data_IF_729123606916
#
_entry.id   IF_729123606916
#
_cell.length_a   1.000
_cell.length_b   1.000
_cell.length_c   1.000
_cell.angle_alpha   90.00
_cell.angle_beta   90.00
_cell.angle_gamma   90.00
#
_symmetry.space_group_name_H-M   'P 1'
#
loop_
_entity.id
_entity.type
_entity.pdbx_description
1 polymer ?
#
# COMPACT_ATOMS: atom_id res chain seq x y z
N UNK A 1 -5.24 47.55 -27.45
CA UNK A 1 -4.40 47.34 -26.42
C UNK A 1 -5.94 46.78 -25.47
N UNK A 2 -5.46 45.42 -25.78
CA UNK A 2 -7.23 44.69 -25.35
C UNK A 2 -6.69 43.15 -25.47
N UNK A 3 -5.11 42.51 -25.49
CA UNK A 3 -5.10 41.47 -25.53
C UNK A 3 -4.23 40.90 -24.72
N UNK A 4 -3.59 41.45 -23.96
CA UNK A 4 -2.77 40.77 -22.48
C UNK A 4 -3.49 40.66 -21.38
N UNK A 5 -4.79 41.07 -21.32
CA UNK A 5 -5.60 40.43 -20.03
C UNK A 5 -6.32 39.15 -19.45
N UNK A 6 -6.37 38.48 -21.00
CA UNK A 6 -7.13 37.16 -20.78
C UNK A 6 -5.79 36.27 -20.54
N UNK A 7 -4.77 36.09 -21.06
CA UNK A 7 -3.50 35.52 -20.65
C UNK A 7 -3.27 34.85 -19.45
N UNK A 8 -2.68 36.45 -18.74
CA UNK A 8 -2.13 35.98 -17.22
C UNK A 8 -4.07 35.27 -15.84
N UNK A 9 -5.08 35.95 -16.55
CA UNK A 9 -6.17 35.24 -15.66
C UNK A 9 -6.35 33.53 -16.52
N UNK A 10 -6.57 33.85 -17.39
CA UNK A 10 -6.51 32.46 -18.07
C UNK A 10 -5.62 31.35 -17.35
N UNK A 11 -3.94 31.43 -17.34
CA UNK A 11 -2.83 30.75 -17.19
C UNK A 11 -3.32 30.87 -14.98
N UNK A 12 -3.63 31.39 -14.71
CA UNK A 12 -3.97 31.48 -13.16
C UNK A 12 -4.88 30.40 -12.92
N UNK A 13 -6.33 30.84 -13.73
CA UNK A 13 -7.33 29.88 -13.50
C UNK A 13 -7.23 28.92 -14.30
N UNK A 14 -5.94 28.42 -15.05
CA UNK A 14 -5.94 26.91 -15.01
C UNK A 14 -4.64 26.16 -14.54
N UNK A 15 -3.92 27.22 -14.01
CA UNK A 15 -2.62 26.56 -12.71
C UNK A 15 -3.77 26.17 -11.38
N UNK A 16 -4.40 26.85 -10.95
CA UNK A 16 -5.13 27.07 -9.67
C UNK A 16 -6.54 25.80 -9.79
N UNK A 17 -6.94 25.86 -10.92
CA UNK A 17 -8.16 24.74 -10.88
C UNK A 17 -7.24 23.16 -11.18
N UNK A 18 -6.40 23.43 -12.14
CA UNK A 18 -5.19 21.97 -12.01
C UNK A 18 -4.91 21.31 -10.96
N UNK A 19 -4.34 22.47 -10.08
CA UNK A 19 -3.61 22.35 -8.75
C UNK A 19 -4.99 21.08 -7.54
N UNK A 20 -6.21 22.36 -7.86
CA UNK A 20 -7.54 21.80 -7.14
C UNK A 20 -7.82 20.57 -7.32
N UNK A 21 -7.82 19.92 -8.72
CA UNK A 21 -8.23 18.52 -9.45
C UNK A 21 -6.79 17.53 -9.00
N UNK A 22 -5.42 18.02 -8.64
CA UNK A 22 -4.64 17.59 -8.32
C UNK A 22 -4.72 16.84 -6.77
N UNK A 23 -5.26 18.45 -6.13
CA UNK A 23 -5.04 18.11 -4.36
C UNK A 23 -6.12 17.05 -4.13
N UNK A 24 -7.32 17.41 -4.97
CA UNK A 24 -8.88 16.77 -4.65
C UNK A 24 -8.08 15.04 -5.24
N UNK A 25 -7.37 14.68 -6.45
CA UNK A 25 -6.90 13.57 -6.35
C UNK A 25 -5.67 12.68 -5.46
N UNK A 26 -5.18 13.55 -5.03
CA UNK A 26 -3.81 13.27 -3.65
C UNK A 26 -5.17 12.92 -2.62
N UNK A 27 -6.08 13.85 -2.49
CA UNK A 27 -6.91 13.34 -1.27
C UNK A 27 -7.99 12.17 -1.52
N UNK A 28 -8.14 12.15 -2.61
CA UNK A 28 -9.23 10.52 -2.75
C UNK A 28 -8.16 9.42 -2.84
N UNK A 29 -6.58 9.99 -3.27
CA UNK A 29 -5.78 8.51 -2.98
C UNK A 29 -5.92 8.21 -1.70
N UNK A 30 -5.23 8.93 -0.97
CA UNK A 30 -4.73 9.31 0.71
C UNK A 30 -6.55 8.66 1.52
N UNK A 31 -7.78 8.82 0.86
CA UNK A 31 -8.30 8.41 1.84
C UNK A 31 -8.83 7.13 1.35
N UNK A 32 -8.56 6.32 0.13
CA UNK A 32 -8.61 5.23 -0.25
C UNK A 32 -7.42 4.03 0.36
N UNK A 33 -6.49 4.57 0.71
CA UNK A 33 -5.41 4.21 1.35
C UNK A 33 -5.66 3.84 2.59
N UNK A 34 -6.02 5.06 3.21
CA UNK A 34 -6.99 5.21 4.97
C UNK A 34 -7.68 3.89 4.88
N UNK A 35 -9.01 4.28 4.27
CA UNK A 35 -9.95 3.14 4.08
C UNK A 35 -9.75 1.75 3.90
N UNK A 36 -8.63 1.39 3.04
CA UNK A 36 -8.27 -0.15 3.45
C UNK A 36 -7.52 -0.28 4.40
N UNK A 37 -6.85 0.51 4.92
CA UNK A 37 -6.16 0.42 6.27
C UNK A 37 -6.11 -0.04 6.77
N UNK A 38 -7.70 0.99 7.50
CA UNK A 38 -8.71 0.30 8.51
C UNK A 38 -9.42 -0.88 8.03
N UNK A 39 -9.35 -0.95 6.91
CA UNK A 39 -10.11 -2.59 7.20
C UNK A 39 -9.51 -3.78 6.95
N UNK A 40 -7.98 -3.79 6.46
CA UNK A 40 -6.90 -4.14 6.95
C UNK A 40 -7.31 -4.41 8.68
N UNK A 41 -6.48 -3.56 9.24
CA UNK A 41 -6.56 -3.33 11.23
C UNK A 41 -7.84 -3.78 11.13
N UNK A 42 -8.90 -4.00 11.19
CA UNK A 42 -9.85 -5.12 11.53
C UNK A 42 -10.08 -6.20 11.06
N UNK A 43 -9.59 -6.65 10.29
CA UNK A 43 -9.33 -8.19 9.94
C UNK A 43 -8.64 -8.35 10.46
N UNK A 44 -7.57 -8.00 10.44
CA UNK A 44 -5.74 -8.60 11.48
C UNK A 44 -6.31 -8.37 12.79
N UNK A 45 -6.71 -7.46 13.48
CA UNK A 45 -7.46 -7.76 14.98
C UNK A 45 -8.65 -8.77 15.36
N UNK A 46 -9.36 -9.02 14.24
CA UNK A 46 -10.43 -10.08 14.24
C UNK A 46 -9.98 -11.12 14.58
N UNK A 47 -8.64 -11.63 13.58
CA UNK A 47 -7.55 -12.65 13.78
C UNK A 47 -6.67 -12.79 15.19
N UNK A 48 -6.72 -11.71 15.26
CA UNK A 48 -5.89 -11.50 16.83
C UNK A 48 -6.52 -12.53 18.24
N UNK A 49 -7.20 -12.55 17.91
CA UNK A 49 -8.75 -12.55 19.14
C UNK A 49 -9.29 -13.70 18.73
N UNK A 50 -9.11 -14.24 17.93
CA UNK A 50 -9.77 -15.22 17.34
C UNK A 50 -8.59 -17.11 18.51
N UNK A 51 -9.74 -17.85 19.23
CA UNK A 51 -9.00 -18.51 19.68
C UNK A 51 -8.72 -19.72 19.05
N UNK A 52 -9.34 -20.19 17.80
CA UNK A 52 -9.04 -21.11 17.03
C UNK A 52 -7.16 -21.17 16.38
N UNK A 53 -7.09 -19.93 15.77
CA UNK A 53 -5.99 -19.58 15.33
C UNK A 53 -4.75 -19.43 16.73
N UNK A 54 -5.11 -18.37 17.87
CA UNK A 54 -4.31 -18.30 18.96
C UNK A 54 -3.55 -19.59 19.35
N UNK A 55 -4.82 -20.83 19.25
CA UNK A 55 -4.56 -22.46 19.94
C UNK A 55 -3.56 -23.23 18.43
N UNK A 56 -3.60 -22.53 17.39
CA UNK A 56 -2.89 -23.41 16.82
C UNK A 56 -1.74 -22.60 16.44
N UNK A 57 -1.39 -21.51 16.93
CA UNK A 57 -0.03 -20.59 17.31
C UNK A 57 0.74 -21.24 18.26
N UNK A 58 -0.04 -21.30 19.46
CA UNK A 58 0.46 -22.09 20.51
C UNK A 58 1.25 -23.40 20.23
N UNK A 59 0.46 -24.37 19.56
CA UNK A 59 1.08 -25.51 18.91
C UNK A 59 2.27 -25.34 18.13
N UNK A 60 2.66 -24.50 17.61
CA UNK A 60 3.91 -24.10 16.69
C UNK A 60 4.08 -24.49 15.20
N UNK A 61 2.17 -25.17 15.04
CA UNK A 61 2.07 -25.77 13.74
C UNK A 61 2.37 -24.58 12.59
N UNK A 62 3.19 -24.41 11.68
CA UNK A 62 3.34 -23.48 10.45
C UNK A 62 2.30 -23.70 9.33
N UNK A 63 2.00 -24.93 9.27
CA UNK A 63 1.24 -25.07 8.44
C UNK A 63 -0.71 -25.19 8.89
N UNK A 64 -0.49 -25.05 10.08
CA UNK A 64 -1.86 -24.92 9.99
C UNK A 64 -1.92 -23.31 10.68
N UNK A 65 -1.57 -22.60 10.66
CA UNK A 65 -0.95 -20.93 10.77
C UNK A 65 -1.08 -20.43 9.56
N UNK A 66 -0.07 -21.31 8.24
CA UNK A 66 -0.74 -20.51 7.09
C UNK A 66 -2.01 -20.67 6.65
N UNK A 67 -2.51 -21.83 6.70
CA UNK A 67 -3.88 -21.95 6.28
C UNK A 67 -5.09 -21.60 7.36
N UNK A 68 -4.78 -20.64 8.63
CA UNK A 68 -5.35 -20.06 9.03
C UNK A 68 -5.32 -18.17 8.45
N UNK A 69 -4.36 -18.12 8.04
CA UNK A 69 -4.08 -16.83 7.27
C UNK A 69 -4.77 -16.87 5.90
N UNK A 70 -4.88 -17.84 5.38
CA UNK A 70 -5.65 -17.84 4.27
C UNK A 70 -7.17 -17.87 4.44
N UNK A 71 -7.85 -18.58 5.74
CA UNK A 71 -8.99 -18.42 5.66
C UNK A 71 -8.96 -17.11 5.93
N UNK A 72 -8.45 -16.18 6.73
CA UNK A 72 -8.66 -14.58 7.33
C UNK A 72 -8.40 -14.10 5.85
N UNK A 73 -7.95 -13.74 5.04
CA UNK A 73 -7.50 -13.43 3.53
C UNK A 73 -8.87 -14.01 2.35
N UNK A 74 -9.45 -14.93 2.37
CA UNK A 74 -10.52 -14.81 1.98
C UNK A 74 -11.94 -14.40 2.89
N UNK A 75 -12.04 -14.20 3.93
CA UNK A 75 -13.04 -13.55 4.83
C UNK A 75 -12.89 -11.80 4.72
N UNK A 76 -11.51 -11.58 4.16
CA UNK A 76 -11.14 -10.05 3.91
C UNK A 76 -12.34 -9.66 2.39
N UNK A 77 -12.66 -10.62 1.99
CA UNK A 77 -13.60 -9.79 0.42
C UNK A 77 -12.56 -9.34 -0.30
N UNK A 78 -11.27 -9.63 -0.75
CA UNK A 78 -10.50 -8.52 -1.57
C UNK A 78 -9.86 -7.54 -0.83
N UNK A 79 -10.15 -6.89 0.80
CA UNK A 79 -9.57 -6.37 0.95
C UNK A 79 -7.70 -6.10 1.68
N UNK A 80 -7.45 -7.01 1.37
CA UNK A 80 -6.14 -7.97 2.03
C UNK A 80 -5.75 -8.93 0.80
N UNK A 81 -4.61 -8.68 0.15
CA UNK A 81 -3.88 -9.98 -0.79
C UNK A 81 -3.09 -10.47 -0.12
N UNK A 82 -2.55 -10.17 0.47
CA UNK A 82 -1.13 -11.24 1.99
C UNK A 82 -1.43 -10.69 3.03
N UNK A 83 -1.17 -11.77 4.10
CA UNK A 83 -0.98 -11.99 5.32
C UNK A 83 0.53 -12.26 5.98
N UNK A 84 1.25 -11.80 6.11
CA UNK A 84 2.72 -12.54 6.59
C UNK A 84 2.84 -12.64 8.46
N UNK A 85 3.27 -13.64 9.27
CA UNK A 85 2.87 -13.71 10.61
C UNK A 85 4.82 -14.05 10.86
N UNK A 86 5.23 -13.29 11.58
CA UNK A 86 6.46 -13.46 11.73
C UNK A 86 6.58 -14.18 13.26
N UNK A 87 7.91 -14.58 14.05
CA UNK A 87 8.13 -14.51 15.44
C UNK A 87 8.64 -13.09 16.16
N UNK A 88 9.37 -12.93 17.12
CA UNK A 88 9.73 -11.47 17.64
C UNK A 88 10.91 -11.40 17.35
N UNK A 89 11.63 -12.38 16.63
CA UNK A 89 13.04 -12.66 16.03
C UNK A 89 12.88 -12.00 14.26
N UNK A 90 11.42 -11.98 14.21
CA UNK A 90 10.90 -11.43 12.48
C UNK A 90 11.61 -12.06 11.90
N UNK A 91 11.41 -13.99 12.20
CA UNK A 91 11.63 -15.06 11.21
C UNK A 91 10.09 -15.26 10.87
N UNK A 92 9.83 -15.46 9.13
CA UNK A 92 8.19 -15.92 9.22
C UNK A 92 7.78 -16.93 8.88
N UNK A 93 6.88 -17.42 10.02
CA UNK A 93 6.07 -18.42 10.12
C UNK A 93 5.11 -18.85 9.26
N UNK A 94 4.41 -17.91 8.69
CA UNK A 94 3.62 -18.50 7.36
C UNK A 94 3.43 -16.75 6.57
N UNK A 95 3.67 -17.33 5.56
CA UNK A 95 3.70 -15.98 4.70
C UNK A 95 2.39 -16.09 3.26
N UNK A 96 1.53 -16.02 3.08
CA UNK A 96 0.14 -16.13 2.18
C UNK A 96 0.96 -15.99 0.53
N UNK A 97 1.60 -14.86 0.24
CA UNK A 97 2.06 -14.35 -0.96
C UNK A 97 3.15 -15.48 -1.47
N UNK A 98 2.95 -16.73 -1.19
CA UNK A 98 4.37 -17.98 -2.04
C UNK A 98 5.53 -17.80 -1.20
N UNK A 99 5.53 -17.44 0.16
CA UNK A 99 6.83 -17.98 1.24
C UNK A 99 7.97 -16.96 0.81
N UNK A 100 7.64 -15.84 -0.13
CA UNK A 100 8.37 -14.27 -0.38
C UNK A 100 9.81 -14.10 0.57
N UNK A 101 8.97 -14.60 2.18
CA UNK A 101 10.09 -13.90 2.88
C UNK A 101 10.41 -15.09 3.89
N UNK A 102 11.71 -15.21 4.41
CA UNK A 102 12.01 -16.16 5.49
C UNK A 102 12.35 -15.31 6.53
N UNK A 103 12.79 -14.11 6.58
CA UNK A 103 13.06 -13.49 7.57
C UNK A 103 12.76 -11.50 7.33
N UNK A 104 11.86 -10.73 7.39
CA UNK A 104 11.57 -9.88 7.47
C UNK A 104 13.19 -8.72 7.73
N UNK A 105 12.94 -8.47 7.47
CA UNK A 105 14.48 -7.20 7.45
C UNK A 105 14.59 -5.56 6.15
N UNK A 106 15.19 -4.73 6.78
CA UNK A 106 15.28 -3.07 5.92
C UNK A 106 14.28 -2.76 6.20
N UNK A 107 13.37 -1.90 5.52
CA UNK A 107 12.13 -1.15 5.50
C UNK A 107 10.94 -1.99 6.59
N UNK A 108 10.93 -3.44 6.57
CA UNK A 108 10.18 -3.95 7.84
C UNK A 108 10.49 -3.63 8.90
N UNK A 109 11.40 -3.69 9.65
CA UNK A 109 12.05 -2.89 10.72
C UNK A 109 11.45 -1.79 10.78
N UNK A 110 11.61 -0.80 10.31
CA UNK A 110 10.84 0.57 10.50
C UNK A 110 9.30 0.47 10.84
N UNK A 111 8.57 -0.31 10.34
CA UNK A 111 7.19 -0.83 10.12
C UNK A 111 6.86 -1.21 11.72
N UNK A 112 7.91 -2.24 11.86
CA UNK A 112 7.53 -2.58 13.02
C UNK A 112 7.75 -1.76 14.45
N UNK A 113 9.24 -0.95 14.28
CA UNK A 113 8.94 -0.46 15.09
C UNK A 113 8.20 0.80 15.36
N UNK A 114 7.87 1.35 14.40
CA UNK A 114 6.87 2.26 14.51
C UNK A 114 5.40 1.72 15.04
N UNK A 115 5.01 0.57 14.43
CA UNK A 115 3.80 -0.33 15.34
C UNK A 115 3.70 -0.32 16.93
N UNK A 116 5.01 -0.93 17.58
CA UNK A 116 5.85 -1.36 18.35
C UNK A 116 5.65 -0.10 19.58
N UNK A 117 5.84 1.48 18.58
CA UNK A 117 5.76 2.61 19.17
C UNK A 117 4.73 3.42 19.48
N UNK A 118 3.69 2.78 18.71
CA UNK A 118 2.02 3.84 18.82
C UNK A 118 1.24 3.12 20.21
N UNK A 119 0.41 4.40 20.50
CA UNK A 119 -0.57 3.60 21.45
C UNK A 119 -1.54 2.49 20.70
N UNK A 120 -1.87 2.62 20.10
CA UNK A 120 -2.72 1.33 18.97
C UNK A 120 -1.69 -0.03 19.51
N UNK A 121 -0.78 0.14 19.36
CA UNK A 121 0.01 -0.77 18.59
C UNK A 121 0.30 -0.92 17.26
N UNK A 122 -0.20 -0.15 16.50
CA UNK A 122 -0.33 -0.07 15.02
C UNK A 122 0.46 0.53 14.05
N UNK A 123 0.92 0.45 12.73
CA UNK A 123 1.52 1.32 12.04
C UNK A 123 1.54 1.00 10.50
N UNK A 124 1.64 1.85 9.56
CA UNK A 124 1.04 1.45 8.34
C UNK A 124 2.48 2.07 7.53
N UNK A 125 2.76 1.36 6.28
CA UNK A 125 3.71 1.62 5.23
C UNK A 125 3.80 1.12 4.17
N UNK A 126 4.43 1.92 3.06
CA UNK A 126 4.23 1.23 1.59
C UNK A 126 5.70 0.71 1.51
N UNK A 127 5.37 -0.22 1.26
CA UNK A 127 6.85 -0.95 1.01
C UNK A 127 6.72 -1.77 -0.49
N UNK A 128 7.47 -1.63 -1.19
CA UNK A 128 7.68 -2.99 -2.60
C UNK A 128 7.58 -3.79 -2.65
N UNK A 129 6.92 -5.07 -2.70
CA UNK A 129 6.97 -6.74 -2.60
C UNK A 129 6.72 -7.51 -4.08
N UNK A 130 7.72 -7.76 -4.78
CA UNK A 130 8.23 -8.25 -6.02
C UNK A 130 7.78 -6.97 -7.26
N UNK A 131 8.43 -5.90 -7.02
CA UNK A 131 8.28 -4.89 -7.74
C UNK A 131 7.06 -4.02 -7.48
N UNK A 132 6.02 -4.57 -6.75
CA UNK A 132 4.55 -4.30 -6.41
C UNK A 132 5.04 -3.21 -5.03
N UNK A 133 4.32 -1.74 -5.37
CA UNK A 133 3.71 -1.28 -4.50
C UNK A 133 2.65 -1.80 -3.40
N UNK A 134 3.01 -2.27 -1.99
CA UNK A 134 1.48 -2.65 -1.36
C UNK A 134 1.65 -1.55 -0.04
N UNK A 135 0.57 -1.32 0.37
CA UNK A 135 0.34 -0.98 1.31
C UNK A 135 -0.13 -1.95 2.79
N UNK A 136 1.18 -1.89 3.88
CA UNK A 136 1.48 -3.23 4.79
C UNK A 136 0.29 -2.07 6.02
N UNK A 137 0.32 -2.83 7.09
CA UNK A 137 -0.15 -2.12 8.16
C UNK A 137 0.55 -3.74 9.29
N UNK A 138 0.87 -3.28 10.22
CA UNK A 138 1.52 -4.06 11.31
C UNK A 138 0.72 -3.95 12.27
N UNK A 139 0.63 -5.13 13.47
CA UNK A 139 -0.33 -5.35 14.34
C UNK A 139 0.52 -6.38 15.27
N UNK A 140 0.88 -6.23 16.67
CA UNK A 140 1.21 -7.67 17.25
C UNK A 140 0.24 -8.67 17.75
N UNK A 141 0.58 -9.73 17.91
CA UNK A 141 -0.15 -10.92 18.36
C UNK A 141 0.14 -11.33 19.87
N UNK A 142 -0.75 -11.30 20.81
CA UNK A 142 -0.57 -11.27 22.00
C UNK A 142 -1.71 -13.03 22.57
N UNK A 143 -0.63 -13.67 23.25
CA UNK A 143 -0.72 -14.84 24.12
C UNK A 143 -0.18 -14.77 25.69
N UNK A 144 -1.06 -14.10 26.43
CA UNK A 144 -0.92 -13.01 27.48
C UNK A 144 -0.19 -11.92 27.61
N UNK A 145 1.07 -12.28 26.70
CA UNK A 145 2.54 -10.96 26.17
C UNK A 145 2.40 -11.57 24.61
N UNK A 146 2.95 -10.30 23.73
CA UNK A 146 3.22 -10.36 22.86
C UNK A 146 4.30 -11.76 22.14
N UNK A 147 3.52 -12.31 21.54
CA UNK A 147 4.51 -13.55 20.75
C UNK A 147 4.74 -13.49 19.36
N UNK A 148 4.23 -12.30 18.48
CA UNK A 148 4.52 -12.72 17.08
C UNK A 148 4.23 -10.91 16.47
N UNK A 149 4.28 -10.98 15.32
CA UNK A 149 4.19 -10.01 14.16
C UNK A 149 2.86 -10.66 13.32
N UNK A 150 1.75 -9.80 13.09
CA UNK A 150 0.95 -10.14 11.67
C UNK A 150 0.81 -8.87 10.95
N UNK A 151 1.26 -9.09 9.75
CA UNK A 151 1.63 -7.63 8.85
C UNK A 151 0.32 -8.16 7.61
N UNK A 152 -0.31 -7.50 7.67
CA UNK A 152 -1.76 -7.65 6.82
C UNK A 152 -1.12 -6.03 5.07
N UNK A 153 -1.26 -6.78 3.82
CA UNK A 153 -0.65 -5.73 3.09
C UNK A 153 -1.94 -5.59 2.18
N UNK A 154 -2.03 -4.63 0.99
CA UNK A 154 -2.89 -4.88 -0.35
C UNK A 154 -2.16 -4.29 -1.05
N UNK A 155 -2.38 -4.87 -2.47
CA UNK A 155 -1.58 -4.20 -3.68
C UNK A 155 -2.19 -3.04 -4.13
N UNK A 156 -1.13 -1.96 -4.33
CA UNK A 156 -1.53 -0.51 -4.68
C UNK A 156 -1.52 -0.40 -6.30
N UNK A 157 -2.22 -1.81 -6.97
CA UNK A 157 -2.13 -2.54 -8.25
C UNK A 157 -3.48 -1.95 -9.48
N UNK A 158 -3.67 -2.09 -10.66
CA UNK A 158 -4.95 -1.68 -11.13
C UNK A 158 -6.00 -1.43 -10.34
N UNK A 159 -6.46 -2.55 -9.98
CA UNK A 159 -7.83 -2.28 -8.52
C UNK A 159 -7.71 -0.78 -8.05
N UNK A 160 -6.54 -0.96 -7.53
CA UNK A 160 -6.80 0.60 -6.71
C UNK A 160 -7.15 1.70 -7.51
N UNK A 161 -6.17 1.99 -8.80
CA UNK A 161 -5.96 3.23 -9.52
C UNK A 161 -7.34 3.19 -10.00
N UNK A 162 -7.94 2.06 -10.56
CA UNK A 162 -9.21 2.60 -10.76
C UNK A 162 -10.37 2.99 -10.06
N UNK A 163 -10.39 2.45 -8.48
CA UNK A 163 -11.12 3.07 -7.67
C UNK A 163 -10.53 4.76 -7.30
N UNK A 164 -9.41 4.78 -7.63
CA UNK A 164 -9.59 6.48 -7.30
C UNK A 164 -10.16 7.25 -8.74
N UNK A 165 -10.00 6.36 -10.11
CA UNK A 165 -10.95 7.17 -10.98
C UNK A 165 -12.44 7.37 -10.86
N UNK A 166 -13.11 6.10 -10.24
CA UNK A 166 -14.07 6.28 -10.32
C UNK A 166 -14.95 6.93 -9.44
N UNK A 167 -14.32 7.80 -8.50
CA UNK A 167 -14.28 9.01 -7.68
C UNK A 167 -14.01 10.39 -8.36
N UNK A 168 -12.52 10.21 -8.71
CA UNK A 168 -12.04 11.91 -9.15
C UNK A 168 -11.93 11.98 -10.60
N UNK A 169 -13.25 11.03 -11.19
CA UNK A 169 -12.77 11.25 -12.61
C UNK A 169 -11.56 11.25 -13.67
N UNK A 170 -10.59 11.09 -13.09
CA UNK A 170 -8.83 11.59 -13.20
C UNK A 170 -8.85 10.16 -13.65
N UNK A 171 -7.45 10.21 -14.90
CA UNK A 171 -6.94 9.26 -14.93
C UNK A 171 -5.92 8.79 -14.28
N UNK A 172 -5.37 7.76 -13.52
CA UNK A 172 -4.56 7.77 -12.15
C UNK A 172 -3.16 6.67 -12.49
N UNK A 173 -1.90 7.22 -12.52
CA UNK A 173 -0.77 6.50 -12.91
C UNK A 173 0.08 6.13 -11.82
N UNK A 174 0.29 4.80 -11.15
CA UNK A 174 1.43 4.66 -10.44
C UNK A 174 2.49 4.31 -11.38
N UNK A 175 3.79 5.22 -10.59
CA UNK A 175 5.30 5.29 -11.29
C UNK A 175 6.48 4.30 -10.69
N UNK A 176 7.22 3.92 -10.49
CA UNK A 176 8.19 3.81 -9.96
C UNK A 176 9.65 4.15 -10.49
N UNK A 177 9.74 4.88 -9.50
CA UNK A 177 11.44 5.78 -10.14
C UNK A 177 12.44 5.53 -9.79
N UNK A 178 12.76 4.61 -10.47
CA UNK A 178 14.52 4.01 -9.65
C UNK A 178 15.82 5.15 -10.14
N UNK A 179 16.59 5.63 -9.15
CA UNK A 179 17.73 5.94 -9.55
C UNK A 179 18.60 5.82 -10.86
N UNK A 180 18.53 6.42 -11.83
CA UNK A 180 19.25 6.13 -13.17
C UNK A 180 18.73 4.85 -13.98
N UNK A 181 17.50 4.73 -13.69
CA UNK A 181 17.43 3.86 -14.29
C UNK A 181 15.06 4.60 -14.91
N UNK A 182 14.26 3.94 -16.39
CA UNK A 182 13.60 4.20 -16.77
C UNK A 182 12.15 4.22 -16.09
N UNK A 183 11.33 5.27 -15.98
CA UNK A 183 10.07 5.05 -15.20
C UNK A 183 9.43 3.92 -15.52
N UNK A 184 9.13 3.09 -14.72
CA UNK A 184 8.06 1.45 -14.26
C UNK A 184 6.62 2.34 -14.28
N UNK A 185 6.10 2.05 -15.15
CA UNK A 185 4.38 2.03 -14.60
C UNK A 185 3.92 1.02 -14.02
N UNK A 186 4.12 0.99 -12.89
CA UNK A 186 3.17 0.09 -12.25
C UNK A 186 1.46 -0.40 -12.37
N UNK A 187 0.78 0.41 -11.75
CA UNK A 187 -0.78 0.67 -12.42
C UNK A 187 -0.99 1.95 -12.91
N UNK A 188 -1.82 1.73 -13.92
CA UNK A 188 -2.45 2.65 -14.43
C UNK A 188 -3.49 2.80 -15.31
N UNK A 189 -4.74 3.73 -15.47
CA UNK A 189 -5.92 3.40 -15.98
C UNK A 189 -6.07 4.30 -17.37
N UNK A 190 -4.79 4.66 -17.72
CA UNK A 190 -4.47 5.06 -19.02
C UNK A 190 -3.88 3.92 -19.56
N UNK A 191 -4.36 3.97 -21.45
CA UNK A 191 -4.28 3.29 -22.37
C UNK A 191 -2.89 2.97 -22.46
N UNK A 192 -1.95 2.19 -23.46
CA UNK A 192 -0.60 1.92 -23.63
C UNK A 192 0.08 2.72 -24.27
N UNK A 193 -0.59 3.82 -25.20
CA UNK A 193 -0.02 4.90 -25.84
C UNK A 193 0.20 6.25 -24.78
N UNK A 194 -1.05 6.34 -24.02
CA UNK A 194 -1.00 7.49 -23.22
C UNK A 194 0.06 7.02 -21.78
N UNK A 195 0.33 5.84 -21.49
CA UNK A 195 1.56 5.70 -20.37
C UNK A 195 2.54 6.10 -21.19
N UNK A 196 3.33 5.55 -22.67
CA UNK A 196 4.20 5.91 -22.87
C UNK A 196 4.10 7.29 -23.09
N UNK A 197 3.61 8.59 -23.31
CA UNK A 197 3.54 9.75 -23.56
C UNK A 197 4.28 10.33 -22.30
N UNK A 198 3.78 10.08 -21.01
CA UNK A 198 3.47 10.18 -19.96
C UNK A 198 4.65 9.42 -19.18
N UNK A 199 5.40 8.79 -19.45
CA UNK A 199 7.05 8.20 -19.74
C UNK A 199 8.21 9.26 -19.78
N UNK A 200 7.72 9.51 -21.12
CA UNK A 200 8.89 10.66 -22.12
C UNK A 200 8.84 11.72 -21.36
N UNK A 201 7.39 12.45 -20.94
CA UNK A 201 6.81 13.87 -20.50
C UNK A 201 7.86 13.48 -18.83
N UNK A 202 7.51 12.88 -18.21
CA UNK A 202 8.66 13.42 -17.03
C UNK A 202 9.54 13.01 -16.51
N UNK A 203 10.08 12.08 -17.75
CA UNK A 203 11.56 11.72 -17.90
C UNK A 203 12.18 13.26 -18.40
N UNK A 204 11.76 14.52 -19.08
CA UNK A 204 11.94 15.29 -19.36
C UNK A 204 12.25 16.02 -18.47
N UNK A 205 10.99 16.66 -17.76
CA UNK A 205 11.68 17.35 -16.22
C UNK A 205 12.52 17.03 -15.39
N UNK A 206 12.70 15.78 -15.31
CA UNK A 206 13.94 15.14 -14.31
C UNK A 206 15.22 15.47 -14.59
N UNK A 207 15.37 15.69 -16.33
CA UNK A 207 16.46 16.37 -16.83
C UNK A 207 16.67 17.38 -17.19
N UNK A 208 15.29 18.32 -16.74
CA UNK A 208 15.72 19.88 -16.48
C UNK A 208 16.07 20.46 -15.40
N UNK A 209 15.82 19.60 -14.24
CA UNK A 209 16.05 20.07 -13.15
C UNK A 209 17.43 20.23 -12.25
N UNK A 210 18.66 19.14 -13.51
CA UNK A 210 19.59 19.30 -13.04
C UNK A 210 20.75 20.06 -14.00
#
# INVERSE_FOLDING_TARGET
>A
MAVFFVNTNNTQYTEETINTYLALGAGVFDAQRSQQSYTLEAIINSLTWDFGFRTEFAANDQRTMLDAAYNVLNRSLGSADTLIITDLELNVLADTANAVYRKLAGPWLELLQRADASEDGTAAAILAMEGIPYQFIALPLYLPWQVAWIVGGFAMGNEFVEGVKAVTLSEVSILESSAGASLNVIASTLNTERQQVLRESIQLNVEGEL
#
